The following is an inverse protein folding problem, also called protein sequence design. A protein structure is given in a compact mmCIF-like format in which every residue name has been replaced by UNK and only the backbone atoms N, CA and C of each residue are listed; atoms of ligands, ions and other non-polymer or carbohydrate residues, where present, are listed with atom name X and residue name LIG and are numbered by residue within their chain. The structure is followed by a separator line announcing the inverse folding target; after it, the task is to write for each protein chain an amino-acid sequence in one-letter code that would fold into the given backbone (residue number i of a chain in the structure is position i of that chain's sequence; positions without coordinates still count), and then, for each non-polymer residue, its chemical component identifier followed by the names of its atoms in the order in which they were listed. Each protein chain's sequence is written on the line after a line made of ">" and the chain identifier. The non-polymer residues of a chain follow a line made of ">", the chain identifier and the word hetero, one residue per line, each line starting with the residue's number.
data_IF_712574900418
#
_entry.id   IF_712574900418
#
_cell.length_a   1.000
_cell.length_b   1.000
_cell.length_c   1.000
_cell.angle_alpha   90.00
_cell.angle_beta   90.00
_cell.angle_gamma   90.00
#
_symmetry.space_group_name_H-M   'P 1'
#
loop_
_entity.id
_entity.type
_entity.pdbx_description
1 polymer ?
#
# COMPACT_ATOMS: atom_id res chain seq x y z
N UNK A 1 14.83 17.11 21.54
CA UNK A 1 13.47 17.09 20.51
C UNK A 1 12.28 17.12 21.40
N UNK A 2 11.39 17.86 20.81
CA UNK A 2 9.80 17.66 21.13
C UNK A 2 9.18 15.97 21.09
N UNK A 3 8.54 15.77 21.78
CA UNK A 3 8.04 14.54 21.45
C UNK A 3 6.48 15.11 20.12
N UNK A 4 6.00 16.37 20.08
CA UNK A 4 5.46 16.63 19.27
C UNK A 4 5.90 16.48 17.72
N UNK A 5 6.91 17.11 17.91
CA UNK A 5 7.89 17.35 16.14
C UNK A 5 8.17 15.30 15.69
N UNK A 6 8.68 14.50 16.54
CA UNK A 6 8.61 13.11 16.56
C UNK A 6 7.56 12.51 15.77
N UNK A 7 6.18 12.52 16.51
CA UNK A 7 5.09 12.15 16.05
C UNK A 7 4.56 12.74 15.20
N UNK A 8 4.91 14.10 14.88
CA UNK A 8 4.91 14.75 13.67
C UNK A 8 5.08 14.48 12.36
N UNK A 9 6.50 14.00 12.62
CA UNK A 9 7.16 13.33 11.31
C UNK A 9 7.17 11.82 10.90
N UNK A 10 6.54 11.55 12.12
CA UNK A 10 6.31 10.05 11.86
C UNK A 10 4.93 10.09 11.04
N UNK A 11 3.95 10.08 11.28
CA UNK A 11 2.50 10.27 10.35
C UNK A 11 2.49 11.30 9.30
N UNK A 12 3.21 12.58 9.11
CA UNK A 12 2.93 13.83 7.81
C UNK A 12 3.40 12.39 6.76
N UNK A 13 4.26 11.43 6.32
CA UNK A 13 4.77 11.02 5.39
C UNK A 13 3.49 10.44 4.96
N UNK A 14 2.40 9.53 6.21
CA UNK A 14 1.41 8.98 5.50
C UNK A 14 0.48 9.66 5.01
N UNK A 15 0.15 10.42 5.38
CA UNK A 15 -0.97 11.63 5.10
C UNK A 15 -0.68 12.19 4.10
N UNK A 16 0.81 12.44 3.80
CA UNK A 16 1.34 13.19 2.28
C UNK A 16 0.52 12.14 1.26
N UNK A 17 1.19 10.95 1.40
CA UNK A 17 1.25 10.06 0.40
C UNK A 17 -0.46 9.87 -0.05
N UNK A 18 -1.22 9.71 0.95
CA UNK A 18 -2.30 9.92 0.85
C UNK A 18 -3.20 10.52 0.01
N UNK A 19 -2.46 11.52 0.38
CA UNK A 19 -3.32 12.88 0.07
C UNK A 19 -3.02 13.25 -1.31
N UNK A 20 -1.78 12.63 -2.11
CA UNK A 20 -1.03 12.53 -3.06
C UNK A 20 -1.96 11.58 -4.36
N UNK A 21 -2.08 10.90 -3.87
CA UNK A 21 -3.07 9.57 -4.28
C UNK A 21 -4.40 9.96 -4.68
N UNK A 22 -5.08 10.41 -3.29
CA UNK A 22 -6.28 10.66 -2.94
C UNK A 22 -6.65 12.23 -4.58
N UNK A 23 -5.70 12.99 -4.21
CA UNK A 23 -5.51 14.06 -5.47
C UNK A 23 -4.96 13.69 -7.09
N UNK A 24 -4.88 11.97 -7.22
CA UNK A 24 -4.92 11.97 -8.73
C UNK A 24 -5.91 11.44 -9.59
N UNK A 25 -6.60 11.25 -8.79
CA UNK A 25 -8.25 11.00 -9.07
C UNK A 25 -8.52 11.80 -10.17
N UNK A 26 -9.12 11.04 -11.44
CA UNK A 26 -9.11 12.52 -12.63
C UNK A 26 -10.29 12.70 -12.69
N UNK A 27 -11.12 11.60 -12.35
CA UNK A 27 -12.79 11.53 -12.71
C UNK A 27 -13.84 11.93 -12.19
N UNK A 28 -13.88 11.41 -10.74
CA UNK A 28 -14.66 11.18 -9.82
C UNK A 28 -14.24 10.97 -7.93
N UNK A 29 -14.13 12.37 -7.36
CA UNK A 29 -13.43 11.56 -6.43
C UNK A 29 -13.78 11.31 -4.78
N UNK A 30 -13.61 10.10 -4.72
CA UNK A 30 -14.06 9.13 -3.35
C UNK A 30 -14.39 10.35 -2.42
N UNK A 31 -15.23 9.85 -1.51
CA UNK A 31 -16.31 10.52 -0.36
C UNK A 31 -14.86 10.51 0.40
N UNK A 32 -14.26 11.62 1.29
CA UNK A 32 -13.23 11.61 2.23
C UNK A 32 -13.56 11.16 3.35
N UNK A 33 -14.91 10.57 3.72
CA UNK A 33 -15.13 9.97 5.00
C UNK A 33 -14.79 8.78 5.31
N UNK A 34 -15.42 7.87 3.71
CA UNK A 34 -14.50 6.62 3.16
C UNK A 34 -13.32 6.31 3.02
N UNK A 35 -12.18 6.75 2.80
CA UNK A 35 -10.82 6.84 2.24
C UNK A 35 -10.57 7.21 3.84
N UNK A 36 -10.54 8.31 4.85
CA UNK A 36 -10.71 8.01 5.88
C UNK A 36 -10.77 7.00 6.85
N UNK A 37 -12.16 6.93 6.75
CA UNK A 37 -12.11 5.29 7.39
C UNK A 37 -11.35 4.39 7.21
N UNK A 38 -11.04 4.08 5.93
CA UNK A 38 -10.31 2.89 5.32
C UNK A 38 -8.47 3.25 5.96
N UNK A 39 -8.18 4.21 5.70
CA UNK A 39 -6.92 4.77 6.77
C UNK A 39 -6.86 4.22 7.75
N UNK A 40 -8.23 4.78 8.77
CA UNK A 40 -8.28 4.19 10.05
C UNK A 40 -7.90 2.72 10.45
N UNK A 41 -9.11 1.96 9.93
CA UNK A 41 -9.33 0.40 9.58
C UNK A 41 -7.63 -0.22 9.45
N UNK A 42 -6.89 0.58 8.20
CA UNK A 42 -4.95 0.37 8.13
C UNK A 42 -4.88 0.57 9.35
N UNK A 43 -4.67 1.83 10.39
CA UNK A 43 -3.98 1.86 11.53
C UNK A 43 -4.75 0.93 12.52
N UNK A 44 -5.76 0.38 12.49
CA UNK A 44 -6.32 -0.22 13.75
C UNK A 44 -5.56 -1.97 13.10
N UNK A 45 -5.85 -2.14 12.07
CA UNK A 45 -4.94 -3.62 11.74
C UNK A 45 -3.68 -4.15 11.85
N UNK A 46 -2.46 -2.66 12.32
CA UNK A 46 -1.42 -3.14 13.08
C UNK A 46 -1.79 -3.65 14.46
N UNK A 47 -2.57 -3.62 15.02
CA UNK A 47 -2.62 -4.48 16.30
C UNK A 47 -2.64 -5.89 16.13
N UNK A 48 -3.71 -6.74 15.42
CA UNK A 48 -3.90 -7.95 15.12
C UNK A 48 -2.82 -8.58 14.45
N UNK A 49 -2.40 -7.84 13.36
CA UNK A 49 -0.87 -8.28 12.49
C UNK A 49 -0.04 -8.56 13.76
N UNK A 50 0.52 -7.52 14.66
CA UNK A 50 0.98 -7.58 15.87
C UNK A 50 1.37 -9.28 16.57
N UNK A 51 0.27 -9.08 17.03
CA UNK A 51 -0.03 -10.75 17.64
C UNK A 51 0.33 -11.89 16.97
N UNK A 52 -0.43 -11.66 15.54
CA UNK A 52 0.31 -12.60 14.45
C UNK A 52 1.60 -12.87 14.15
N UNK A 53 2.20 -11.82 13.79
CA UNK A 53 3.74 -11.85 13.51
C UNK A 53 4.44 -12.76 14.56
N UNK A 54 3.87 -11.96 15.97
CA UNK A 54 5.04 -12.48 16.92
C UNK A 54 4.64 -14.08 17.23
N UNK A 55 3.33 -14.22 16.64
CA UNK A 55 2.67 -15.90 17.17
C UNK A 55 3.64 -17.07 16.11
N UNK A 56 3.38 -16.35 15.04
CA UNK A 56 4.00 -16.97 13.71
C UNK A 56 5.71 -17.47 13.98
N UNK A 57 6.61 -15.83 14.17
CA UNK A 57 7.79 -15.81 14.99
C UNK A 57 8.26 -17.34 15.83
N UNK A 58 6.91 -17.35 16.89
CA UNK A 58 7.36 -18.41 17.62
C UNK A 58 7.42 -19.97 17.56
N UNK A 59 6.42 -20.09 16.60
CA UNK A 59 6.13 -21.23 15.50
C UNK A 59 7.23 -21.88 14.58
N UNK A 60 7.27 -20.69 13.99
CA UNK A 60 8.19 -21.22 12.25
C UNK A 60 9.90 -20.22 12.41
N UNK A 61 10.52 -19.68 13.78
CA UNK A 61 11.39 -18.72 13.98
C UNK A 61 11.69 -17.83 13.49
N UNK A 62 12.70 -16.97 13.45
CA UNK A 62 13.18 -15.56 12.37
C UNK A 62 14.54 -16.16 11.34
N UNK A 63 14.01 -16.78 10.63
CA UNK A 63 14.84 -16.89 9.42
C UNK A 63 14.93 -15.86 8.52
N UNK A 64 15.54 -15.19 7.92
CA UNK A 64 15.24 -14.02 7.37
C UNK A 64 14.08 -14.23 6.05
N UNK A 65 14.71 -15.28 5.17
CA UNK A 65 13.04 -15.38 4.36
C UNK A 65 12.00 -15.77 4.54
N UNK A 66 11.52 -16.18 5.50
CA UNK A 66 10.71 -17.06 6.28
C UNK A 66 9.54 -15.92 7.02
N UNK A 67 10.26 -15.00 7.64
CA UNK A 67 9.94 -13.43 8.25
C UNK A 67 9.76 -13.04 7.52
N UNK A 68 10.34 -12.30 6.07
CA UNK A 68 10.41 -11.55 4.98
C UNK A 68 8.83 -11.83 4.52
N UNK A 69 8.66 -13.33 3.99
CA UNK A 69 8.40 -13.38 2.89
C UNK A 69 6.31 -14.00 3.86
N UNK A 70 6.58 -15.02 4.75
CA UNK A 70 5.55 -15.36 5.69
C UNK A 70 5.37 -14.52 6.75
N UNK A 71 6.14 -13.66 7.38
CA UNK A 71 5.51 -13.96 8.65
C UNK A 71 5.13 -11.94 8.60
N UNK A 72 5.89 -11.44 8.21
CA UNK A 72 5.76 -10.13 7.58
C UNK A 72 5.10 -9.66 6.66
N UNK A 73 5.48 -9.40 5.52
CA UNK A 73 4.73 -8.97 3.83
C UNK A 73 3.57 -10.49 4.22
N UNK A 74 3.66 -11.42 4.56
CA UNK A 74 2.52 -12.20 4.08
C UNK A 74 1.53 -12.12 4.91
N UNK A 75 1.71 -11.80 6.44
CA UNK A 75 0.44 -11.58 6.92
C UNK A 75 0.42 -9.93 6.98
N UNK A 76 0.73 -9.57 6.29
CA UNK A 76 0.31 -8.07 6.84
C UNK A 76 -0.30 -7.64 5.31
N UNK A 77 0.02 -7.94 4.04
CA UNK A 77 -0.67 -7.76 2.80
C UNK A 77 -1.64 -8.66 2.94
N UNK A 78 -1.51 -9.44 3.23
CA UNK A 78 -3.48 -10.85 3.05
C UNK A 78 -4.04 -10.20 3.97
N UNK A 79 -3.88 -9.27 4.97
CA UNK A 79 -4.78 -9.24 6.03
C UNK A 79 -5.30 -7.18 5.33
N UNK A 80 -4.49 -6.53 4.88
CA UNK A 80 -4.91 -5.48 4.27
C UNK A 80 -5.76 -6.08 2.99
N UNK A 81 -5.35 -6.71 2.16
CA UNK A 81 -6.09 -7.30 1.05
C UNK A 81 -7.19 -7.81 1.47
N UNK A 82 -7.70 -8.58 2.78
CA UNK A 82 -8.78 -9.10 3.43
C UNK A 82 -9.87 -7.65 3.13
N UNK A 83 -8.84 -6.99 4.42
CA UNK A 83 -9.74 -5.99 5.06
C UNK A 83 -10.52 -5.22 3.24
N UNK A 84 -10.18 -4.59 2.42
CA UNK A 84 -10.13 -3.53 1.34
C UNK A 84 -11.02 -5.04 0.93
N UNK A 85 -11.15 -6.26 0.72
CA UNK A 85 -12.00 -7.01 -0.19
C UNK A 85 -13.57 -7.02 0.67
N UNK A 86 -13.32 -7.25 1.74
CA UNK A 86 -14.78 -7.54 2.36
C UNK A 86 -15.67 -5.79 2.84
N UNK A 87 -14.98 -5.02 2.69
CA UNK A 87 -15.39 -3.35 3.43
C UNK A 87 -16.02 -2.66 2.16
N UNK A 88 -14.69 -2.94 1.00
CA UNK A 88 -14.75 -1.76 -0.12
C UNK A 88 -15.11 -2.21 -0.92
N UNK A 89 -14.80 -3.59 -2.02
CA UNK A 89 -14.99 -4.15 -3.01
C UNK A 89 -16.24 -4.64 -3.43
N UNK A 90 -17.22 -4.75 -3.01
CA UNK A 90 -18.91 -4.51 -3.15
C UNK A 90 -19.34 -3.29 -3.14
N UNK A 91 -19.02 -2.05 -2.40
CA UNK A 91 -19.39 -0.61 -2.00
C UNK A 91 -19.82 -0.12 -2.94
N UNK A 92 -20.97 0.16 -3.08
CA UNK A 92 -21.46 1.46 -4.32
C UNK A 92 -20.27 2.57 -4.25
N UNK A 93 -19.60 2.95 -3.74
CA UNK A 93 -18.38 3.59 -3.62
C UNK A 93 -17.40 3.62 -4.34
N UNK A 94 -17.34 2.22 -5.13
CA UNK A 94 -16.32 1.78 -5.95
C UNK A 94 -16.72 1.71 -7.33
N UNK A 95 -16.98 2.71 -8.41
CA UNK A 95 -17.56 2.26 -9.49
C UNK A 95 -16.53 2.54 -10.28
N UNK A 96 -15.22 3.24 -10.22
CA UNK A 96 -14.45 2.60 -11.26
C UNK A 96 -12.66 2.36 -10.79
N UNK A 97 -12.02 1.90 -11.61
CA UNK A 97 -10.92 0.83 -11.29
C UNK A 97 -9.68 1.63 -10.35
N UNK A 98 -10.12 2.96 -10.60
CA UNK A 98 -9.31 3.79 -9.87
C UNK A 98 -9.15 3.53 -8.07
N UNK A 99 -10.30 3.73 -7.66
CA UNK A 99 -10.81 3.85 -6.26
C UNK A 99 -10.43 2.54 -5.58
N UNK A 100 -10.04 1.09 -6.13
CA UNK A 100 -9.16 0.45 -5.57
C UNK A 100 -7.82 1.08 -5.52
N UNK A 101 -7.21 1.32 -5.88
CA UNK A 101 -6.18 2.32 -5.75
C UNK A 101 -6.24 3.03 -4.92
N UNK A 102 -7.16 4.22 -4.80
CA UNK A 102 -7.49 5.08 -3.48
C UNK A 102 -7.80 4.27 -2.03
N UNK A 103 -8.32 3.18 -2.38
CA UNK A 103 -9.00 2.62 -0.58
C UNK A 103 -7.71 1.84 -0.27
N UNK A 104 -6.91 1.04 -0.96
CA UNK A 104 -6.12 -0.15 -0.85
C UNK A 104 -4.58 1.08 -0.44
N UNK A 105 -4.58 2.01 -0.84
CA UNK A 105 -3.68 2.81 -0.32
C UNK A 105 -3.89 3.57 0.57
N UNK A 106 -4.93 3.99 1.09
CA UNK A 106 -5.44 4.42 2.46
C UNK A 106 -5.28 3.61 3.47
N UNK A 107 -5.42 2.20 3.15
CA UNK A 107 -5.62 0.99 3.76
C UNK A 107 -3.77 1.23 4.62
N UNK A 108 -3.22 0.44 3.35
CA UNK A 108 -1.93 0.99 3.48
C UNK A 108 -1.49 1.91 4.05
N UNK A 109 -1.21 3.04 4.03
CA UNK A 109 -0.74 3.84 4.57
C UNK A 109 -1.46 4.31 5.57
N UNK A 110 -2.54 4.15 6.10
CA UNK A 110 -2.75 4.20 7.59
C UNK A 110 -2.20 2.92 8.53
N UNK A 111 -2.00 1.91 8.11
CA UNK A 111 -0.98 1.03 8.63
C UNK A 111 0.64 1.19 8.82
N UNK A 112 0.95 2.11 7.80
CA UNK A 112 2.56 2.42 7.62
C UNK A 112 2.50 3.46 8.69
N UNK A 113 1.60 4.44 8.35
CA UNK A 113 2.16 5.42 9.75
C UNK A 113 1.72 5.45 11.64
N UNK A 114 1.25 4.08 11.58
CA UNK A 114 0.71 3.63 12.91
C UNK A 114 2.57 2.93 13.07
N UNK A 115 2.86 2.09 12.18
CA UNK A 115 3.96 1.45 12.00
C UNK A 115 5.29 2.48 12.47
N UNK A 116 5.08 3.60 12.06
CA UNK A 116 6.28 4.39 11.61
C UNK A 116 6.36 5.37 13.32
N UNK A 117 5.19 5.95 13.74
CA UNK A 117 4.77 6.14 14.86
C UNK A 117 5.10 5.15 16.11
N UNK A 118 4.86 3.89 16.10
CA UNK A 118 5.57 2.80 16.97
C UNK A 118 7.07 2.56 16.61
N UNK A 119 7.99 2.60 15.26
CA UNK A 119 9.21 2.80 15.06
C UNK A 119 9.81 3.83 16.00
N UNK A 120 9.47 5.22 15.87
CA UNK A 120 9.85 6.66 16.20
C UNK A 120 9.71 6.46 17.84
N UNK A 121 8.89 6.05 18.35
CA UNK A 121 8.51 5.57 20.37
C UNK A 121 9.22 4.66 20.61
N UNK A 122 9.54 3.66 20.00
CA UNK A 122 10.04 2.27 20.68
C UNK A 122 11.80 2.42 20.05
N UNK A 123 11.98 3.06 19.40
CA UNK A 123 13.41 3.09 18.68
C UNK A 123 14.27 4.33 18.47
N UNK A 124 13.69 5.07 19.81
CA UNK A 124 13.72 6.62 20.27
C UNK A 124 14.73 7.65 18.91
N UNK A 125 13.28 6.91 17.53
CA UNK A 125 14.34 7.46 16.23
C UNK A 125 14.80 8.93 16.31
N UNK A 126 15.65 9.20 15.31
CA UNK A 126 15.96 10.69 14.93
C UNK A 126 14.90 10.88 13.69
N UNK A 127 14.93 12.44 13.56
CA UNK A 127 13.56 13.15 12.41
C UNK A 127 14.85 12.27 11.22
N UNK A 128 15.97 12.00 10.91
CA UNK A 128 16.60 12.16 9.59
C UNK A 128 16.55 10.23 9.28
N UNK A 129 16.16 9.41 10.65
CA UNK A 129 15.43 8.43 10.45
C UNK A 129 14.19 8.31 10.20
N UNK A 130 13.35 8.58 10.68
CA UNK A 130 12.02 9.11 9.82
C UNK A 130 11.79 9.46 8.62
N UNK A 131 12.76 10.33 8.44
CA UNK A 131 12.68 10.87 6.90
C UNK A 131 13.25 9.45 5.74
N UNK A 132 14.17 8.68 6.21
CA UNK A 132 14.14 7.75 5.69
C UNK A 132 13.64 6.66 5.64
N UNK A 133 11.88 6.38 6.31
CA UNK A 133 11.43 5.59 6.46
C UNK A 133 10.26 6.40 5.69
N UNK A 134 10.34 7.63 5.98
CA UNK A 134 9.27 8.51 4.85
C UNK A 134 9.24 7.44 3.19
N UNK A 135 11.27 7.88 3.03
CA UNK A 135 11.64 7.12 1.40
C UNK A 135 10.98 5.87 1.17
N UNK A 136 11.39 4.94 2.19
CA UNK A 136 11.72 3.73 2.22
C UNK A 136 10.17 2.93 2.24
N UNK A 137 10.20 2.27 4.11
CA UNK A 137 9.11 1.69 3.90
C UNK A 137 7.82 2.28 3.92
N UNK A 138 7.50 3.77 4.47
CA UNK A 138 6.12 3.98 3.95
C UNK A 138 5.47 4.66 2.66
N UNK A 139 6.15 4.63 1.65
CA UNK A 139 6.32 4.72 0.73
C UNK A 139 6.31 3.16 -0.21
N UNK A 140 7.26 2.57 0.51
CA UNK A 140 7.13 1.23 -0.18
C UNK A 140 5.53 1.07 0.01
N UNK A 141 4.63 0.64 1.36
CA UNK A 141 3.36 0.57 1.29
C UNK A 141 2.85 1.21 0.68
N UNK A 142 2.41 2.69 0.30
CA UNK A 142 2.06 3.03 -0.72
C UNK A 142 2.13 2.22 -2.19
N UNK A 143 3.23 1.44 -2.33
CA UNK A 143 3.57 1.42 -3.85
C UNK A 143 2.73 0.04 -3.78
N UNK A 144 2.60 -1.11 -2.71
CA UNK A 144 2.05 -2.41 -2.51
C UNK A 144 0.53 -1.84 -2.80
N UNK A 145 -0.18 -1.14 -1.84
CA UNK A 145 -1.58 -0.72 -1.63
C UNK A 145 -1.88 0.11 -3.42
N UNK A 146 -0.94 0.41 -3.80
CA UNK A 146 -1.22 0.49 -5.16
C UNK A 146 -1.24 -0.13 -6.31
N UNK A 147 -0.47 -1.75 -5.47
CA UNK A 147 -0.59 -2.73 -6.85
C UNK A 147 -1.78 -3.58 -6.14
N UNK A 148 -2.29 -3.79 -4.90
CA UNK A 148 -3.41 -4.44 -4.72
C UNK A 148 -4.69 -3.58 -5.39
N UNK A 149 -4.56 -2.34 -5.35
CA UNK A 149 -5.75 -1.65 -5.76
C UNK A 149 -6.01 -1.72 -6.95
N UNK A 150 -4.95 -1.85 -7.66
CA UNK A 150 -5.19 -1.76 -9.21
C UNK A 150 -5.50 -3.30 -9.65
N UNK A 151 -5.21 -4.61 -9.00
CA UNK A 151 -5.63 -5.45 -9.13
C UNK A 151 -6.87 -5.79 -9.02
N UNK A 152 -7.76 -5.31 -7.92
CA UNK A 152 -8.75 -5.56 -7.39
C UNK A 152 -9.55 -4.61 -8.10
N UNK A 153 -9.15 -2.98 -8.98
CA UNK A 153 -10.15 -2.56 -9.89
C UNK A 153 -9.98 -3.53 -10.84
N UNK A 154 -8.91 -3.86 -11.47
CA UNK A 154 -9.29 -4.87 -12.39
C UNK A 154 -10.44 -6.19 -12.45
N UNK A 155 -9.98 -6.55 -11.06
CA UNK A 155 -10.82 -7.77 -10.55
C UNK A 155 -12.84 -7.09 -10.29
N UNK A 156 -12.72 -6.32 -10.39
CA UNK A 156 -14.45 -5.64 -9.81
C UNK A 156 -15.06 -5.23 -11.52
N UNK A 157 -13.96 -4.81 -12.47
CA UNK A 157 -14.34 -4.62 -13.39
C UNK A 157 -14.04 -5.29 -14.65
N UNK A 158 -13.45 -6.31 -14.44
CA UNK A 158 -13.70 -7.73 -15.53
C UNK A 158 -13.66 -8.94 -14.64
N UNK A 159 -14.98 -9.06 -15.05
CA UNK A 159 -15.51 -10.38 -14.66
C UNK A 159 -14.87 -11.64 -15.02
N UNK A 160 -14.43 -11.88 -16.46
CA UNK A 160 -13.62 -12.65 -16.93
C UNK A 160 -12.38 -13.51 -16.09
N UNK A 161 -11.91 -12.23 -16.05
CA UNK A 161 -10.37 -12.36 -15.65
C UNK A 161 -10.12 -12.44 -13.72
N UNK A 162 -11.73 -11.85 -12.87
CA UNK A 162 -11.59 -12.12 -11.67
C UNK A 162 -11.04 -12.30 -10.57
N UNK A 163 -11.29 -13.96 -10.43
CA UNK A 163 -10.30 -14.77 -10.25
C UNK A 163 -8.56 -14.73 -10.43
N UNK A 164 -8.30 -14.18 -11.47
CA UNK A 164 -6.96 -14.39 -11.59
C UNK A 164 -5.88 -13.04 -10.95
N UNK A 165 -7.22 -12.00 -11.35
CA UNK A 165 -7.01 -10.72 -10.83
C UNK A 165 -7.12 -10.53 -9.41
N UNK A 166 -7.44 -10.98 -8.26
CA UNK A 166 -8.14 -11.14 -7.18
C UNK A 166 -6.81 -12.07 -6.38
N UNK A 167 -6.04 -12.90 -7.39
CA UNK A 167 -4.90 -13.61 -6.94
C UNK A 167 -3.76 -12.58 -6.95
N UNK A 168 -3.70 -11.77 -7.87
CA UNK A 168 -2.59 -10.78 -8.42
C UNK A 168 -2.58 -9.94 -6.72
N UNK A 169 -4.07 -9.10 -6.70
CA UNK A 169 -3.76 -8.55 -6.07
C UNK A 169 -3.67 -9.03 -4.31
N UNK A 170 -3.57 -10.30 -4.14
CA UNK A 170 -3.12 -10.45 -2.99
C UNK A 170 -1.09 -10.89 -3.03
N UNK A 171 -1.20 -11.36 -4.05
CA UNK A 171 0.30 -12.56 -4.29
C UNK A 171 1.21 -11.15 -4.92
N UNK A 172 1.08 -9.99 -5.87
CA UNK A 172 1.85 -9.16 -5.76
C UNK A 172 2.37 -8.06 -4.77
N UNK A 173 1.83 -7.53 -3.81
CA UNK A 173 1.73 -6.84 -2.54
C UNK A 173 3.17 -7.98 -1.70
N UNK A 174 2.72 -8.87 -1.46
CA UNK A 174 2.81 -10.02 -0.62
C UNK A 174 4.16 -10.06 -1.40
N UNK A 175 5.03 -10.25 -2.27
CA UNK A 175 5.61 -10.63 -2.73
C UNK A 175 6.70 -9.28 -2.99
N UNK A 176 6.59 -8.36 -3.52
CA UNK A 176 7.15 -7.26 -3.31
C UNK A 176 7.84 -6.62 -1.94
N UNK A 177 6.79 -6.27 -1.28
CA UNK A 177 6.88 -6.18 0.49
C UNK A 177 7.94 -7.88 0.98
N UNK A 178 7.67 -8.59 0.45
CA UNK A 178 8.62 -9.39 1.07
C UNK A 178 10.21 -9.65 0.49
N UNK A 179 10.78 -9.13 -0.86
CA UNK A 179 11.84 -8.85 -1.60
C UNK A 179 11.80 -7.46 -1.11
N UNK A 180 11.42 -6.23 -0.54
CA UNK A 180 11.72 -5.37 0.25
C UNK A 180 12.41 -5.42 1.65
N UNK A 181 11.71 -6.21 2.31
CA UNK A 181 11.99 -6.72 3.51
C UNK A 181 13.65 -7.71 3.81
N UNK A 182 13.48 -8.70 2.74
CA UNK A 182 14.54 -9.62 2.47
C UNK A 182 15.81 -8.71 2.06
N UNK A 183 15.63 -8.02 1.23
CA UNK A 183 16.90 -7.00 1.15
C UNK A 183 17.66 -6.08 2.16
N UNK A 184 16.00 -5.73 3.13
CA UNK A 184 16.94 -4.85 4.25
C UNK A 184 17.65 -5.69 5.49
N UNK A 185 16.92 -6.91 5.78
CA UNK A 185 17.96 -8.22 6.52
C UNK A 185 18.69 -8.94 5.72
N UNK A 186 19.04 -9.01 4.66
CA UNK A 186 20.05 -9.77 4.40
C UNK A 186 21.11 -8.95 3.65
N UNK A 187 20.98 -8.23 3.24
CA UNK A 187 22.10 -7.29 2.60
C UNK A 187 22.80 -6.07 3.27
N UNK A 188 23.58 -6.51 4.15
CA UNK A 188 23.86 -5.43 5.36
C UNK A 188 24.57 -4.26 5.05
N UNK A 189 25.71 -4.37 4.09
CA UNK A 189 26.78 -3.36 4.07
C UNK A 189 26.05 -2.71 2.56
N UNK A 190 25.57 -3.28 1.69
CA UNK A 190 25.21 -2.87 0.30
C UNK A 190 23.56 -2.84 0.16
N UNK A 191 22.81 -3.12 1.05
CA UNK A 191 21.38 -2.78 0.73
C UNK A 191 21.09 -1.71 -0.18
N UNK A 192 21.52 -0.44 0.25
CA UNK A 192 20.99 0.88 -0.50
C UNK A 192 21.10 0.50 -2.04
N UNK A 193 22.13 -0.02 -2.67
CA UNK A 193 22.62 0.02 -4.24
C UNK A 193 21.40 -1.13 -4.40
N UNK A 194 20.84 -2.38 -4.04
CA UNK A 194 19.68 -3.00 -4.14
C UNK A 194 18.56 -1.90 -4.33
N UNK A 195 18.21 -1.76 -2.72
CA UNK A 195 16.81 -1.07 -2.55
C UNK A 195 16.73 0.56 -3.19
N UNK A 196 17.57 1.25 -3.76
CA UNK A 196 17.46 2.26 -4.58
C UNK A 196 16.89 1.90 -5.94
N UNK A 197 17.35 1.05 -6.82
CA UNK A 197 16.75 0.33 -7.99
C UNK A 197 15.72 0.10 -8.02
N UNK A 198 15.27 -1.00 -7.06
CA UNK A 198 13.95 -1.30 -6.41
C UNK A 198 12.75 -0.53 -6.14
N UNK A 199 13.08 0.74 -5.30
CA UNK A 199 12.40 1.52 -5.12
C UNK A 199 11.77 2.61 -6.60
N UNK A 200 12.53 2.79 -6.95
CA UNK A 200 12.34 3.55 -8.60
C UNK A 200 11.92 2.30 -9.24
N UNK A 201 11.93 1.44 -9.43
CA UNK A 201 11.08 0.28 -10.34
C UNK A 201 9.75 0.18 -9.32
N UNK A 202 9.30 0.16 -8.07
CA UNK A 202 8.09 0.09 -7.66
C UNK A 202 6.91 1.14 -7.71
N UNK A 203 7.93 2.52 -7.63
CA UNK A 203 7.56 3.89 -7.94
C UNK A 203 6.81 3.68 -9.42
N UNK A 204 7.72 3.83 -10.24
CA UNK A 204 7.68 3.79 -12.29
C UNK A 204 6.39 2.80 -11.96
N UNK A 205 6.67 1.50 -11.82
CA UNK A 205 5.20 0.47 -12.07
C UNK A 205 3.71 0.55 -11.43
N UNK A 206 4.18 1.37 -10.01
CA UNK A 206 2.78 2.18 -9.52
C UNK A 206 2.24 3.04 -10.19
N UNK A 207 3.09 4.22 -10.46
CA UNK A 207 2.65 5.41 -11.44
C UNK A 207 1.91 4.77 -12.93
N UNK A 208 2.68 3.89 -13.40
CA UNK A 208 2.42 2.86 -14.48
C UNK A 208 0.87 2.18 -14.03
N UNK A 209 0.50 1.62 -12.63
CA UNK A 209 -1.10 1.45 -12.49
C UNK A 209 -2.10 2.51 -13.09
N UNK A 210 -1.38 3.67 -11.88
CA UNK A 210 -2.63 4.80 -11.69
C UNK A 210 -2.77 5.12 -13.12
N UNK A 211 -2.00 5.79 -13.94
CA UNK A 211 -2.44 6.02 -15.09
C UNK A 211 -2.98 5.05 -15.86
N UNK A 212 -2.85 3.43 -15.90
CA UNK A 212 -3.73 2.69 -16.65
C UNK A 212 -4.91 2.49 -15.82
N UNK A 213 -5.40 2.48 -14.63
CA UNK A 213 -6.46 2.49 -14.13
C UNK A 213 -7.31 3.85 -14.47
N UNK A 214 -6.88 5.30 -14.13
CA UNK A 214 -7.59 6.67 -14.99
C UNK A 214 -7.72 6.14 -16.19
N UNK A 215 -7.22 5.76 -17.15
CA UNK A 215 -7.62 5.38 -18.69
C UNK A 215 -8.62 4.32 -19.18
N UNK A 216 -8.45 3.70 -17.93
CA UNK A 216 -10.18 2.86 -17.81
C UNK A 216 -11.26 3.21 -17.37
N UNK A 217 -11.30 4.21 -16.65
CA UNK A 217 -12.79 5.02 -15.95
C UNK A 217 -13.74 4.98 -17.08
N UNK A 218 -14.92 4.27 -16.35
CA UNK A 218 -16.11 4.51 -17.33
C UNK A 218 -16.75 6.02 -17.39
N UNK A 219 -16.36 7.62 -16.62
CA UNK A 219 -16.41 8.43 -15.90
C UNK A 219 -15.79 9.48 -17.47
N UNK A 220 -14.89 8.65 -18.02
CA UNK A 220 -13.91 8.90 -18.98
C UNK A 220 -15.08 9.96 -20.47
N UNK A 221 -14.95 11.17 -20.20
CA UNK A 221 -15.56 11.74 -21.23
C UNK A 221 -15.45 11.69 -22.46
N UNK A 222 -16.28 10.84 -23.14
CA UNK A 222 -15.31 10.22 -24.77
C UNK A 222 -15.16 11.88 -25.21
N UNK A 223 -14.02 12.53 -25.34
CA UNK A 223 -13.73 13.85 -26.34
C UNK A 223 -14.15 13.19 -27.92
N UNK A 224 -14.99 14.06 -28.97
CA UNK A 224 -15.74 13.79 -29.57
C UNK A 224 -14.75 13.13 -30.75
N UNK A 225 -13.38 12.96 -30.51
CA UNK A 225 -12.01 12.38 -31.73
C UNK A 225 -12.38 10.95 -31.55
N UNK A 226 -12.36 10.48 -31.06
CA UNK A 226 -12.31 9.12 -30.44
C UNK A 226 -13.31 8.18 -30.81
N UNK A 227 -14.78 9.18 -31.57
CA UNK A 227 -16.07 8.18 -31.94
C UNK A 227 -15.75 8.42 -33.62
N UNK A 228 -14.51 8.50 -34.14
CA UNK A 228 -14.67 8.46 -35.31
C UNK A 228 -13.90 7.28 -35.72
N UNK A 229 -12.69 6.52 -34.89
CA UNK A 229 -12.07 5.53 -34.91
C UNK A 229 -11.87 3.76 -34.94
N UNK A 230 -13.47 3.95 -34.11
CA UNK A 230 -14.43 2.63 -34.25
C UNK A 230 -15.17 2.47 -35.21
#
# INVERSE_FOLDING_TARGET
>A
MSMVSVILAAIAPGVALLAYFYLKDRYDTEPIHLVGKMFLFGILLVFPVMVLQRAFVHGFGDDPLVFSFLISAGIEEFLKWFLVYFLIFRHASFDEPYDGIVYSVAVSLGFATLENVFYALLNSASISTLLMRAFLPVSGHAMFGVMMGYHLGKAKFNPEQRTRQLFYACFMPIFWHGVFDYVLLSAKTYWIWIMLPLMVFLWGRSLWNVKRANAKSPLRVLRREERVEM
#
